data_IF_965427286694
#
_entry.id   IF_965427286694
#
_cell.length_a   1.000
_cell.length_b   1.000
_cell.length_c   1.000
_cell.angle_alpha   90.00
_cell.angle_beta   90.00
_cell.angle_gamma   90.00
#
_symmetry.space_group_name_H-M   'P 1'
#
loop_
_entity.id
_entity.type
_entity.pdbx_description
1 polymer ?
#
# COMPACT_ATOMS: atom_id res chain seq x y z
N UNK A 1 7.39 -1.10 -21.66
CA UNK A 1 8.06 -1.63 -20.10
C UNK A 1 8.28 -0.77 -19.64
N UNK A 2 8.06 -0.28 -18.68
CA UNK A 2 9.37 1.03 -17.96
C UNK A 2 9.92 0.03 -16.38
N UNK A 3 10.95 -0.16 -16.87
CA UNK A 3 11.08 -0.53 -15.24
C UNK A 3 11.62 0.10 -14.29
N UNK A 4 10.87 0.81 -13.75
CA UNK A 4 11.18 2.07 -12.74
C UNK A 4 12.50 1.25 -11.83
N UNK A 5 14.05 1.49 -12.25
CA UNK A 5 15.28 1.45 -11.61
C UNK A 5 15.32 2.30 -10.18
N UNK A 6 14.28 1.71 -9.12
CA UNK A 6 14.59 2.48 -8.10
C UNK A 6 15.92 2.58 -7.29
N UNK A 7 16.76 3.15 -7.43
CA UNK A 7 18.12 3.50 -7.14
C UNK A 7 18.47 3.80 -5.76
N UNK A 8 19.49 3.37 -5.01
CA UNK A 8 19.71 3.48 -3.25
C UNK A 8 19.22 4.18 -2.56
N UNK A 9 19.15 5.29 -3.54
CA UNK A 9 19.05 6.73 -2.65
C UNK A 9 17.04 6.82 -2.54
N UNK A 10 16.58 6.62 -3.90
CA UNK A 10 14.94 6.29 -3.69
C UNK A 10 14.72 5.98 -2.94
N UNK A 11 14.94 4.62 -2.14
CA UNK A 11 14.34 3.90 -1.23
C UNK A 11 14.79 4.49 0.56
N UNK A 12 15.74 4.76 0.65
CA UNK A 12 15.76 5.93 1.23
C UNK A 12 15.62 7.15 1.64
N UNK A 13 14.87 8.21 0.51
CA UNK A 13 13.91 9.13 0.91
C UNK A 13 12.59 8.37 0.95
N UNK A 14 12.02 6.97 0.50
CA UNK A 14 10.89 7.18 0.91
C UNK A 14 10.95 6.81 2.56
N UNK A 15 11.76 5.74 2.67
CA UNK A 15 11.99 5.04 4.07
C UNK A 15 12.53 6.50 5.11
N UNK A 16 12.68 7.35 4.46
CA UNK A 16 12.68 8.70 5.75
C UNK A 16 11.61 9.02 5.54
N UNK A 17 10.61 9.18 4.33
CA UNK A 17 9.56 9.92 4.45
C UNK A 17 8.05 9.37 5.29
N UNK A 18 8.49 7.71 5.26
CA UNK A 18 7.14 7.17 5.99
C UNK A 18 7.60 7.40 7.43
N UNK A 19 9.43 6.79 7.90
CA UNK A 19 9.84 7.37 9.23
C UNK A 19 9.08 8.64 9.75
N UNK A 20 9.81 9.61 9.57
CA UNK A 20 9.51 10.46 9.84
C UNK A 20 8.03 11.09 9.71
N UNK A 21 7.11 10.63 9.20
CA UNK A 21 5.76 10.71 9.48
C UNK A 21 4.98 9.61 10.38
N UNK A 22 5.39 8.68 10.72
CA UNK A 22 5.02 7.64 11.80
C UNK A 22 5.58 7.92 12.82
N UNK A 23 6.87 8.86 13.16
CA UNK A 23 7.50 9.47 14.35
C UNK A 23 6.69 11.21 14.57
N UNK A 24 6.27 11.71 13.77
CA UNK A 24 5.31 12.67 13.95
C UNK A 24 3.87 12.42 14.48
N UNK A 25 3.45 11.79 13.62
CA UNK A 25 2.05 10.56 14.73
C UNK A 25 2.05 10.19 16.10
N UNK A 26 3.17 9.42 16.44
CA UNK A 26 3.38 9.55 17.58
C UNK A 26 3.49 10.45 18.53
N UNK A 27 4.44 11.64 17.84
CA UNK A 27 4.63 12.88 19.03
C UNK A 27 3.03 13.04 18.94
N UNK A 28 2.67 12.94 18.25
CA UNK A 28 0.95 13.77 18.82
C UNK A 28 -0.11 12.46 19.30
N UNK A 29 -0.03 11.52 19.28
CA UNK A 29 -1.09 10.45 19.59
C UNK A 29 -0.45 9.45 20.95
N UNK A 30 0.74 9.48 20.94
CA UNK A 30 1.77 8.48 22.28
C UNK A 30 1.69 8.59 23.64
N UNK A 31 0.98 9.81 24.12
CA UNK A 31 0.65 9.92 25.54
C UNK A 31 -0.30 9.44 25.76
N UNK A 32 -1.37 9.43 24.56
CA UNK A 32 -2.97 8.93 24.92
C UNK A 32 -2.86 7.53 24.46
N UNK A 33 -2.44 6.96 24.05
CA UNK A 33 -2.74 5.59 23.35
C UNK A 33 -1.47 4.54 23.25
N UNK A 34 -0.47 5.15 23.75
CA UNK A 34 1.01 4.80 23.30
C UNK A 34 1.31 4.28 22.21
N UNK A 35 1.06 4.83 20.73
CA UNK A 35 0.60 5.13 19.02
C UNK A 35 1.63 3.41 18.93
N UNK A 36 0.77 2.92 18.90
CA UNK A 36 0.99 1.24 18.49
C UNK A 36 0.09 1.63 16.92
N UNK A 37 0.66 1.90 16.32
CA UNK A 37 -0.13 2.29 14.89
C UNK A 37 -0.37 0.84 13.57
N UNK A 38 0.33 -0.29 14.09
CA UNK A 38 0.65 -1.58 13.50
C UNK A 38 -0.16 -2.77 14.09
N UNK A 39 -1.03 -3.72 13.11
CA UNK A 39 -1.97 -4.34 13.49
C UNK A 39 -1.11 -5.50 14.60
N UNK A 40 0.12 -5.99 14.05
CA UNK A 40 0.55 -7.34 14.03
C UNK A 40 1.32 -6.79 15.52
N UNK A 41 2.19 -5.67 15.63
CA UNK A 41 2.60 -5.38 17.15
C UNK A 41 1.08 -5.03 17.97
N UNK A 42 0.23 -4.92 17.83
CA UNK A 42 -0.87 -4.69 18.49
C UNK A 42 -1.02 -6.15 19.51
N UNK A 43 -0.94 -7.14 18.31
CA UNK A 43 -1.15 -8.42 18.83
C UNK A 43 -0.37 -9.07 19.63
N UNK A 44 1.52 -8.61 18.88
CA UNK A 44 2.01 -9.42 19.59
C UNK A 44 1.67 -8.54 21.49
N UNK A 45 1.99 -7.59 21.81
CA UNK A 45 1.59 -6.98 22.95
C UNK A 45 0.65 -7.43 23.94
N UNK A 46 -0.21 -8.13 23.22
CA UNK A 46 -1.27 -8.74 23.34
C UNK A 46 -0.93 -10.06 24.22
N UNK A 47 -0.22 -10.77 23.21
CA UNK A 47 0.13 -12.30 23.51
C UNK A 47 1.38 -12.01 24.87
N UNK A 48 1.89 -11.10 24.79
CA UNK A 48 2.99 -10.64 25.99
C UNK A 48 2.14 -9.98 27.15
N UNK A 49 0.93 -10.31 27.57
CA UNK A 49 0.07 -9.79 28.45
C UNK A 49 0.01 -8.12 28.60
N UNK A 50 0.70 -7.37 28.14
CA UNK A 50 0.84 -6.18 27.94
C UNK A 50 0.28 -5.08 27.36
N UNK A 51 -0.77 -5.45 26.97
CA UNK A 51 -1.98 -5.04 26.56
C UNK A 51 -3.56 -5.54 27.10
N UNK A 52 -4.93 -5.22 27.40
CA UNK A 52 -5.76 -5.84 27.45
C UNK A 52 -6.75 -6.25 26.70
N UNK A 53 -7.16 -7.70 26.48
CA UNK A 53 -7.10 -8.20 25.21
C UNK A 53 -8.77 -8.05 25.19
N UNK A 54 -9.43 -7.26 26.18
CA UNK A 54 -10.75 -6.34 25.83
C UNK A 54 -10.61 -4.94 25.07
N UNK A 55 -9.29 -4.64 24.98
CA UNK A 55 -9.59 -3.07 23.97
C UNK A 55 -9.00 -3.83 22.63
N UNK A 56 -8.64 -4.95 22.39
CA UNK A 56 -7.94 -5.46 21.14
C UNK A 56 -8.89 -4.92 20.15
N UNK A 57 -9.86 -5.33 20.01
CA UNK A 57 -10.72 -5.04 18.87
C UNK A 57 -10.92 -3.96 18.55
N UNK A 58 -11.21 -3.41 19.77
CA UNK A 58 -11.33 -1.82 19.18
C UNK A 58 -10.25 -1.38 18.62
N UNK A 59 -8.92 -1.59 19.29
CA UNK A 59 -7.65 -0.88 18.54
C UNK A 59 -7.46 -1.53 17.24
N UNK A 60 -7.39 -2.31 17.18
CA UNK A 60 -7.34 -3.02 15.85
C UNK A 60 -8.24 -2.69 14.78
N UNK A 61 -9.59 -2.24 14.91
CA UNK A 61 -10.72 -1.70 14.08
C UNK A 61 -10.18 -0.22 13.97
N UNK A 62 -9.66 0.42 15.08
CA UNK A 62 -9.09 2.11 14.78
C UNK A 62 -8.33 1.84 13.89
N UNK A 63 -7.34 0.50 13.74
CA UNK A 63 -5.81 1.08 12.73
C UNK A 63 -6.39 0.61 11.31
N UNK A 64 -7.16 -0.45 11.26
CA UNK A 64 -8.05 -0.73 9.64
C UNK A 64 -9.00 0.76 8.99
N UNK A 65 -9.56 1.44 9.82
CA UNK A 65 -10.66 2.75 9.73
C UNK A 65 -9.47 3.36 9.12
N UNK A 66 -8.91 3.52 9.96
CA UNK A 66 -7.76 4.63 9.82
C UNK A 66 -7.17 4.64 8.79
N UNK A 67 -6.48 3.37 8.49
CA UNK A 67 -5.37 3.40 7.36
C UNK A 67 -6.30 3.31 6.04
N UNK A 68 -8.01 3.10 5.98
CA UNK A 68 -8.49 3.12 4.76
C UNK A 68 -8.81 4.44 5.00
N UNK A 69 -9.73 5.30 5.62
CA UNK A 69 -9.50 6.86 5.70
C UNK A 69 -8.61 7.62 5.25
N UNK A 70 -7.39 6.70 5.58
CA UNK A 70 -5.62 7.94 5.35
C UNK A 70 -6.07 7.85 3.53
N UNK A 71 -6.31 6.30 3.11
CA UNK A 71 -6.07 6.07 1.28
C UNK A 71 -7.10 6.92 0.69
N UNK A 72 -8.44 6.46 1.29
CA UNK A 72 -8.98 7.33 0.84
C UNK A 72 -8.97 8.74 0.78
N UNK A 73 -8.95 9.74 1.54
CA UNK A 73 -7.72 11.23 1.64
C UNK A 73 -7.13 10.73 0.78
N UNK A 74 -6.08 10.24 0.55
CA UNK A 74 -5.34 10.88 -0.52
C UNK A 74 -5.35 10.47 -1.62
N UNK A 75 -6.33 9.25 -2.32
CA UNK A 75 -6.86 9.19 -3.46
C UNK A 75 -7.71 10.80 -3.76
N UNK A 76 -8.18 10.78 -2.84
CA UNK A 76 -8.98 12.35 -3.16
C UNK A 76 -8.21 12.93 -3.09
N UNK A 77 -7.27 13.82 -2.68
CA UNK A 77 -6.01 14.67 -2.86
C UNK A 77 -5.18 14.68 -4.17
N UNK A 78 -5.15 13.20 -4.70
CA UNK A 78 -4.41 13.20 -6.10
C UNK A 78 -5.54 13.45 -7.30
N UNK A 79 -6.85 13.02 -6.47
CA UNK A 79 -7.95 13.16 -7.75
C UNK A 79 -7.84 14.08 -9.03
N UNK A 80 -7.70 15.26 -8.29
CA UNK A 80 -7.71 16.44 -9.33
C UNK A 80 -6.34 16.09 -10.38
N UNK A 81 -5.12 15.70 -10.02
CA UNK A 81 -3.93 15.42 -10.96
C UNK A 81 -3.92 14.51 -10.82
N UNK A 82 -4.85 13.32 -11.09
CA UNK A 82 -5.13 12.20 -12.37
C UNK A 82 -5.55 12.18 -13.57
N UNK A 83 -6.35 13.67 -13.60
CA UNK A 83 -7.27 13.64 -14.99
C UNK A 83 -6.41 14.46 -15.71
N UNK A 84 -5.51 14.90 -15.66
CA UNK A 84 -4.30 16.21 -16.44
C UNK A 84 -3.14 14.47 -17.22
N UNK A 85 -4.05 14.24 -18.50
CA UNK A 85 -2.80 13.36 -19.28
C UNK A 85 -1.12 13.95 -19.66
N UNK A 86 -0.30 14.33 -18.67
CA UNK A 86 1.18 14.69 -18.94
C UNK A 86 1.89 13.63 -18.79
N UNK A 87 1.41 12.46 -20.14
CA UNK A 87 2.75 11.97 -20.53
C UNK A 87 3.25 10.93 -19.41
N UNK A 88 3.02 10.69 -18.56
CA UNK A 88 3.90 9.77 -17.96
C UNK A 88 3.27 8.74 -16.75
N UNK A 89 2.78 7.89 -17.05
CA UNK A 89 2.72 6.41 -15.72
C UNK A 89 2.67 6.17 -14.67
N UNK A 90 3.82 7.60 -13.82
CA UNK A 90 4.26 7.49 -12.41
C UNK A 90 2.94 7.75 -11.74
N UNK A 91 2.00 9.13 -12.02
CA UNK A 91 0.93 8.94 -11.05
C UNK A 91 0.09 7.82 -11.29
N UNK A 92 -0.25 7.17 -12.10
CA UNK A 92 -0.40 5.87 -12.06
C UNK A 92 -0.15 4.66 -11.36
N UNK A 93 1.38 4.77 -11.35
CA UNK A 93 2.03 3.75 -10.44
C UNK A 93 2.08 3.84 -9.14
N UNK A 94 1.79 5.51 -8.53
CA UNK A 94 1.99 6.08 -7.37
C UNK A 94 0.95 5.10 -6.82
N UNK A 95 -0.22 5.66 -7.38
CA UNK A 95 -1.74 4.47 -7.10
C UNK A 95 -1.68 3.48 -7.09
N UNK A 96 -0.68 2.92 -7.69
CA UNK A 96 -1.05 1.18 -7.79
C UNK A 96 0.01 0.71 -6.30
N UNK A 97 0.32 1.72 -6.00
CA UNK A 97 1.02 1.11 -4.60
C UNK A 97 -0.18 1.36 -3.63
N UNK A 98 -0.38 2.17 -3.53
CA UNK A 98 -1.94 2.61 -2.84
C UNK A 98 -2.86 1.79 -3.07
N UNK A 99 -3.37 1.30 -3.93
CA UNK A 99 -4.38 0.74 -4.09
C UNK A 99 -3.99 -0.07 -5.21
N UNK A 100 -4.19 -1.49 -5.11
CA UNK A 100 -3.41 -2.97 -5.74
C UNK A 100 -4.21 -2.90 -6.76
N UNK A 101 -5.52 -2.04 -7.05
CA UNK A 101 -7.01 -2.67 -7.66
C UNK A 101 -6.43 -2.06 -9.37
N UNK A 102 -5.45 -1.31 -9.42
CA UNK A 102 -5.69 -0.86 -10.79
C UNK A 102 -4.91 -1.81 -11.83
N UNK A 103 -5.80 -1.84 -13.16
CA UNK A 103 -5.26 -2.92 -13.89
C UNK A 103 -3.98 -2.75 -14.58
N UNK A 104 -2.64 -3.76 -14.14
CA UNK A 104 -1.99 -3.20 -15.01
C UNK A 104 -2.40 -3.65 -16.34
N UNK A 105 -1.72 -2.42 -17.68
CA UNK A 105 -1.62 -2.33 -18.70
C UNK A 105 -1.35 -3.48 -19.38
N UNK A 106 -0.97 -4.60 -19.06
CA UNK A 106 -0.35 -6.25 -19.59
C UNK A 106 -1.28 -6.95 -20.11
N UNK A 107 -2.50 -6.66 -19.54
CA UNK A 107 -3.73 -7.07 -19.90
C UNK A 107 -5.07 -6.91 -20.58
N UNK A 108 -4.93 -5.49 -20.95
CA UNK A 108 -6.09 -5.31 -22.59
C UNK A 108 -5.23 -4.97 -23.42
N UNK A 109 -4.09 -5.81 -24.04
CA UNK A 109 -3.09 -5.38 -25.01
C UNK A 109 -2.64 -7.00 -25.22
N UNK A 110 -2.54 -8.33 -24.56
CA UNK A 110 -2.43 -9.03 -25.12
C UNK A 110 -4.00 -9.49 -26.11
N UNK A 111 -3.33 -9.19 -27.65
CA UNK A 111 -4.06 -10.01 -28.48
C UNK A 111 -3.78 -11.91 -27.97
N UNK A 112 -5.13 -11.95 -27.89
CA UNK A 112 -5.92 -13.45 -27.89
C UNK A 112 -4.38 -14.18 -28.51
N UNK A 113 -3.68 -15.37 -27.45
CA UNK A 113 -3.05 -16.08 -27.70
C UNK A 113 -3.79 -17.49 -28.52
N UNK A 114 -2.78 -17.74 -29.91
CA UNK A 114 -3.74 -18.61 -31.16
C UNK A 114 -3.24 -19.67 -29.85
N UNK A 115 -4.21 -20.70 -30.08
CA UNK A 115 -3.69 -21.99 -29.16
C UNK A 115 -3.20 -22.80 -30.07
N UNK A 116 -1.61 -22.86 -30.07
CA UNK A 116 -0.85 -24.12 -30.67
C UNK A 116 -1.26 -25.74 -29.83
N UNK A 117 -2.10 -25.52 -30.86
CA UNK A 117 -2.31 -27.50 -30.81
C UNK A 117 -1.19 -27.95 -31.35
N UNK A 118 -0.64 -28.52 -29.83
CA UNK A 118 1.11 -29.38 -29.71
C UNK A 118 -0.12 -30.84 -30.34
N UNK A 119 -0.09 -31.52 -31.61
CA UNK A 119 -0.27 -32.82 -32.23
C UNK A 119 0.79 -33.37 -31.89
N UNK A 120 1.62 -33.87 -31.20
CA UNK A 120 2.53 -34.80 -31.68
C UNK A 120 1.98 -36.07 -31.61
N UNK A 121 2.16 -36.79 -32.92
CA UNK A 121 1.99 -38.27 -33.20
C UNK A 121 2.75 -39.17 -31.96
N UNK A 122 2.16 -39.58 -31.38
CA UNK A 122 3.37 -40.73 -30.31
C UNK A 122 3.75 -41.91 -31.81
N UNK A 123 5.14 -41.78 -32.40
CA UNK A 123 5.33 -42.56 -33.32
C UNK A 123 6.79 -43.26 -32.35
#
# INVERSE_FOLDING_TARGET
>A
VYQLKIGNTEILVIALAFGSGVTAAFMIVGHISGAVFNPAITVALATMNKFPPKKLIHYLLAQYLGAFCSSAALHLYFWSHMKTDTGVDQTKQLLNILFVTTPHNNIMTKKPMPYRTSLSPFT
#
